data_IF_306062220634
#
_entry.id   IF_306062220634
#
_cell.length_a   1.000
_cell.length_b   1.000
_cell.length_c   1.000
_cell.angle_alpha   90.00
_cell.angle_beta   90.00
_cell.angle_gamma   90.00
#
_symmetry.space_group_name_H-M   'P 1'
#
loop_
_entity.id
_entity.type
_entity.pdbx_description
1 polymer ?
#
# COMPACT_ATOMS: atom_id res chain seq x y z
N UNK A 1 -10.65 -10.25 -5.81
CA UNK A 1 -9.93 -9.08 -4.84
C UNK A 1 -8.60 -10.27 -4.43
N UNK A 2 -8.03 -9.30 -4.18
CA UNK A 2 -6.79 -9.73 -3.45
C UNK A 2 -6.33 -9.18 -2.13
N UNK A 3 -5.62 -10.16 -1.64
CA UNK A 3 -4.93 -9.95 0.00
C UNK A 3 -3.46 -10.18 0.27
N UNK A 4 -2.99 -8.62 0.17
CA UNK A 4 -1.28 -8.37 0.10
C UNK A 4 -0.83 -8.00 1.93
N UNK A 5 0.09 -9.01 1.86
CA UNK A 5 0.56 -8.85 2.94
C UNK A 5 2.23 -8.28 2.78
N UNK A 6 1.64 -6.37 3.15
CA UNK A 6 3.26 -5.98 2.86
C UNK A 6 4.48 -6.19 4.29
N UNK A 7 5.72 -6.35 3.13
CA UNK A 7 6.99 -6.05 4.71
C UNK A 7 7.63 -4.86 4.02
N UNK A 8 7.53 -4.08 5.41
CA UNK A 8 8.80 -2.83 5.06
C UNK A 8 10.03 -3.01 5.42
N UNK A 9 10.56 -2.92 4.56
CA UNK A 9 12.49 -3.21 4.50
C UNK A 9 12.44 -2.40 6.12
N UNK A 10 13.12 -3.13 7.36
CA UNK A 10 13.36 -2.48 8.50
C UNK A 10 12.52 -2.23 9.69
N UNK A 11 11.40 -3.05 9.22
CA UNK A 11 10.34 -2.90 10.34
C UNK A 11 9.84 -4.46 10.91
N UNK A 12 9.56 -4.68 12.07
CA UNK A 12 9.51 -6.31 12.61
C UNK A 12 8.37 -6.43 12.56
N UNK A 13 7.18 -6.16 11.94
CA UNK A 13 5.81 -6.46 11.85
C UNK A 13 5.05 -6.35 9.91
N UNK A 14 4.92 -7.12 9.93
CA UNK A 14 4.21 -7.18 8.33
C UNK A 14 2.59 -6.28 8.60
N UNK A 15 2.48 -5.03 8.25
CA UNK A 15 1.10 -4.54 7.66
C UNK A 15 0.12 -5.74 6.89
N UNK A 16 -1.12 -6.13 7.21
CA UNK A 16 -2.05 -6.51 5.87
C UNK A 16 -2.64 -5.12 5.40
N UNK A 17 -2.42 -5.30 4.04
CA UNK A 17 -3.35 -4.60 3.32
C UNK A 17 -3.86 -5.49 2.11
N UNK A 18 -5.24 -4.61 2.10
CA UNK A 18 -6.10 -5.55 1.49
C UNK A 18 -5.81 -4.31 -0.19
N UNK A 19 -5.36 -4.95 -0.81
CA UNK A 19 -5.72 -3.96 -2.29
C UNK A 19 -6.67 -4.31 -3.14
N UNK A 20 -7.60 -3.66 -3.90
CA UNK A 20 -8.59 -3.76 -4.88
C UNK A 20 -8.26 -3.18 -6.56
N UNK A 21 -7.88 -3.84 -6.86
CA UNK A 21 -7.08 -2.94 -8.74
C UNK A 21 -8.34 -3.36 -9.41
N UNK A 22 -9.20 -2.63 -9.54
CA UNK A 22 -10.43 -1.78 -10.38
C UNK A 22 -9.73 -1.77 -12.03
N UNK A 23 -10.74 -2.53 -12.78
CA UNK A 23 -10.64 -2.94 -14.70
C UNK A 23 -10.88 -1.22 -15.21
N UNK A 24 -10.84 0.10 -14.45
CA UNK A 24 -10.87 1.41 -14.68
C UNK A 24 -8.94 2.01 -14.34
N UNK A 25 -8.57 1.05 -13.92
CA UNK A 25 -7.07 1.63 -13.93
C UNK A 25 -7.01 2.17 -12.34
N UNK A 26 -7.94 2.02 -11.71
CA UNK A 26 -8.01 2.53 -10.41
C UNK A 26 -7.43 1.59 -9.39
N UNK A 27 -7.01 1.68 -7.96
CA UNK A 27 -6.22 0.88 -7.07
C UNK A 27 -6.82 1.71 -5.56
N UNK A 28 -7.31 0.81 -4.37
CA UNK A 28 -8.01 0.94 -3.50
C UNK A 28 -7.09 0.07 -2.49
N UNK A 29 -6.92 1.11 -1.74
CA UNK A 29 -5.41 0.24 -0.39
C UNK A 29 -6.39 0.29 0.60
N UNK A 30 -6.91 -0.61 1.58
CA UNK A 30 -7.70 -0.65 2.89
C UNK A 30 -6.51 -1.64 3.97
N UNK A 31 -6.34 -0.66 4.97
CA UNK A 31 -5.69 -1.26 5.91
C UNK A 31 -6.27 -2.53 6.73
N UNK A 32 -5.72 -2.86 7.70
CA UNK A 32 -6.22 -3.70 8.86
C UNK A 32 -7.23 -3.21 9.12
N UNK A 33 -8.21 -3.73 9.30
CA UNK A 33 -10.06 -4.04 10.11
C UNK A 33 -9.62 -3.47 11.36
N UNK A 34 -10.52 -2.16 11.88
CA UNK A 34 -10.62 -1.76 13.51
C UNK A 34 -11.32 -2.60 13.75
N UNK A 35 -11.68 -2.07 15.58
CA UNK A 35 -12.42 -2.88 16.60
C UNK A 35 -13.93 -2.93 15.83
N UNK A 36 -14.71 -1.49 14.77
CA UNK A 36 -15.88 -1.16 14.27
C UNK A 36 -15.83 -2.24 12.67
N UNK A 37 -14.83 -2.89 12.49
CA UNK A 37 -14.99 -3.76 11.60
C UNK A 37 -15.08 -2.83 9.94
N UNK A 38 -14.32 -1.55 10.20
CA UNK A 38 -13.97 -0.72 9.26
C UNK A 38 -12.24 -0.37 9.35
N UNK A 39 -11.93 -0.42 7.87
CA UNK A 39 -10.36 -0.61 7.78
C UNK A 39 -10.17 0.55 8.52
N UNK A 40 -8.43 0.86 9.22
CA UNK A 40 -8.01 1.97 9.82
C UNK A 40 -7.51 2.80 8.80
N UNK A 41 -7.21 2.69 7.89
CA UNK A 41 -7.19 3.73 6.93
C UNK A 41 -7.54 3.22 5.26
N UNK A 42 -8.55 4.08 4.37
CA UNK A 42 -8.53 4.07 3.15
C UNK A 42 -7.08 4.47 2.33
N UNK A 43 -6.41 3.99 1.28
CA UNK A 43 -5.79 4.59 0.18
C UNK A 43 -6.40 4.10 -1.26
N UNK A 44 -5.77 5.30 -2.10
CA UNK A 44 -6.58 5.56 -3.68
C UNK A 44 -5.23 5.98 -4.43
N UNK A 45 -5.46 4.92 -5.54
CA UNK A 45 -4.60 5.19 -6.54
C UNK A 45 -5.06 4.78 -7.99
N UNK A 46 -3.74 4.81 -9.05
CA UNK A 46 -3.87 4.04 -9.68
C UNK A 46 -2.86 3.30 -10.28
N UNK A 47 -3.32 2.52 -11.63
CA UNK A 47 -2.31 1.00 -11.99
C UNK A 47 -1.99 0.81 -13.21
N UNK A 48 -0.81 0.61 -13.68
CA UNK A 48 -0.88 0.51 -15.61
C UNK A 48 -0.24 -0.64 -15.74
N UNK A 49 -0.56 -1.56 -16.66
CA UNK A 49 0.47 -2.69 -17.10
C UNK A 49 1.32 -1.84 -18.17
N UNK A 50 2.28 -3.39 -18.31
CA UNK A 50 3.19 -3.42 -19.03
C UNK A 50 3.15 -4.50 -20.12
N UNK A 51 4.15 -4.19 -21.36
CA UNK A 51 4.16 -5.44 -22.16
C UNK A 51 4.60 -6.74 -21.67
N UNK A 52 5.92 -6.83 -20.90
CA UNK A 52 5.72 -7.90 -20.63
C UNK A 52 5.54 -8.79 -19.32
N UNK A 53 4.05 -8.25 -19.18
CA UNK A 53 3.11 -9.22 -18.30
C UNK A 53 3.34 -8.76 -16.52
N UNK A 54 4.34 -7.34 -16.34
CA UNK A 54 4.22 -6.90 -15.04
C UNK A 54 3.25 -5.71 -14.97
N UNK A 55 3.10 -5.02 -13.71
CA UNK A 55 2.31 -3.69 -13.57
C UNK A 55 2.86 -3.03 -12.55
N UNK A 56 2.46 -1.62 -12.83
CA UNK A 56 3.17 -0.49 -11.74
C UNK A 56 1.86 -0.02 -11.22
N UNK A 57 2.07 0.17 -9.80
CA UNK A 57 1.03 0.93 -9.00
C UNK A 57 1.35 1.80 -8.63
N UNK A 58 0.30 2.94 -8.14
CA UNK A 58 0.97 3.86 -7.16
C UNK A 58 -0.61 4.18 -6.24
N UNK A 59 0.05 4.63 -4.80
CA UNK A 59 -1.15 4.25 -3.64
C UNK A 59 -0.86 5.19 -2.99
N UNK A 60 -1.63 6.06 -2.85
CA UNK A 60 -1.65 6.95 -1.50
C UNK A 60 -2.33 6.78 -0.69
N UNK A 61 -2.31 6.77 0.88
CA UNK A 61 -3.31 6.85 2.14
C UNK A 61 -2.74 7.78 3.28
N UNK A 62 -3.98 8.12 3.95
CA UNK A 62 -3.28 8.59 5.24
C UNK A 62 -2.37 7.30 6.27
N UNK A 63 -1.52 8.31 7.09
CA UNK A 63 -1.22 7.44 8.34
C UNK A 63 -1.53 7.66 9.74
N UNK A 64 -2.99 7.22 9.90
CA UNK A 64 -3.39 7.92 11.08
C UNK A 64 -2.77 7.62 12.10
N UNK A 65 -3.26 8.15 13.37
CA UNK A 65 -2.16 7.99 14.94
C UNK A 65 -3.20 7.01 15.21
N UNK A 66 -2.55 5.95 16.11
CA UNK A 66 -2.49 5.10 16.35
C UNK A 66 -3.11 5.68 18.35
N UNK A 67 -3.65 6.76 18.63
CA UNK A 67 -3.87 6.75 20.15
C UNK A 67 -5.57 7.54 19.56
N UNK A 68 -5.87 7.64 17.78
CA UNK A 68 -7.45 8.60 17.86
C UNK A 68 -7.07 10.10 17.40
N UNK A 69 -5.99 10.38 17.63
CA UNK A 69 -5.50 12.10 17.27
C UNK A 69 -5.48 11.76 15.54
N UNK A 70 -5.34 13.55 14.83
CA UNK A 70 -5.26 13.42 13.87
C UNK A 70 -4.27 12.29 12.93
N UNK A 71 -4.37 12.42 11.74
CA UNK A 71 -3.81 11.74 11.04
C UNK A 71 -1.96 11.94 11.08
N UNK A 72 -0.78 11.43 11.20
CA UNK A 72 0.45 11.58 11.68
C UNK A 72 1.18 12.10 10.12
N UNK A 73 0.43 12.22 8.99
CA UNK A 73 1.11 11.98 7.73
C UNK A 73 0.59 11.50 6.50
N UNK A 74 0.97 11.25 5.71
CA UNK A 74 0.20 10.61 4.12
C UNK A 74 1.76 9.52 3.54
N UNK A 75 1.15 8.95 3.60
CA UNK A 75 2.27 7.87 2.44
C UNK A 75 1.73 7.77 1.03
N UNK A 76 2.82 7.93 0.36
CA UNK A 76 2.99 7.57 -1.25
C UNK A 76 3.75 6.66 -1.54
N UNK A 77 3.26 5.55 -2.43
CA UNK A 77 3.97 4.49 -2.58
C UNK A 77 3.93 4.23 -4.17
N UNK A 78 4.90 3.72 -4.90
CA UNK A 78 4.95 2.88 -5.99
C UNK A 78 5.43 1.74 -5.75
N UNK A 79 4.88 0.69 -6.53
CA UNK A 79 4.91 -0.37 -6.60
C UNK A 79 5.40 -1.13 -7.99
N UNK A 80 6.27 -1.96 -8.28
CA UNK A 80 6.44 -2.67 -9.18
C UNK A 80 6.05 -4.26 -8.93
N UNK A 81 5.06 -4.33 -9.65
CA UNK A 81 4.24 -5.80 -10.25
C UNK A 81 4.82 -7.01 -10.59
N UNK A 82 5.26 -8.53 -9.97
CA UNK A 82 5.35 -9.94 -11.18
C UNK A 82 3.61 -10.45 -10.74
N UNK A 83 3.39 -11.18 -11.61
CA UNK A 83 2.09 -11.73 -11.10
C UNK A 83 2.38 -13.39 -11.42
N UNK A 84 2.36 -13.92 -10.86
CA UNK A 84 3.11 -15.67 -11.17
C UNK A 84 1.46 -16.67 -10.59
N UNK A 85 0.72 -17.25 -11.61
CA UNK A 85 -0.47 -17.82 -11.07
C UNK A 85 -1.54 -16.95 -10.33
N UNK A 86 -1.75 -17.43 -9.19
CA UNK A 86 -2.59 -16.77 -8.20
C UNK A 86 -1.59 -16.52 -7.00
N UNK A 87 -0.48 -15.80 -7.12
CA UNK A 87 0.51 -15.24 -6.25
C UNK A 87 0.92 -13.71 -7.03
N UNK A 88 1.24 -12.60 -6.59
CA UNK A 88 1.78 -11.68 -6.51
C UNK A 88 3.17 -11.49 -6.13
N UNK A 89 4.32 -11.11 -6.60
CA UNK A 89 5.15 -10.03 -5.57
C UNK A 89 5.19 -8.95 -5.99
N UNK A 90 5.46 -7.79 -5.56
CA UNK A 90 6.20 -5.64 -6.11
C UNK A 90 7.18 -5.55 -5.06
N UNK A 91 7.81 -5.01 -5.24
CA UNK A 91 9.09 -3.99 -4.69
C UNK A 91 8.54 -2.51 -5.05
N UNK A 92 8.99 -2.17 -4.73
CA UNK A 92 9.47 -0.40 -4.65
C UNK A 92 9.53 0.33 -3.45
N UNK A 93 8.95 1.61 -3.37
CA UNK A 93 9.31 2.75 -2.29
C UNK A 93 8.13 3.54 -1.96
N UNK A 94 8.35 3.75 -0.43
CA UNK A 94 7.11 4.78 0.06
C UNK A 94 7.75 6.15 0.56
N UNK A 95 7.28 6.98 0.44
CA UNK A 95 7.62 8.15 1.48
C UNK A 95 6.49 8.42 1.72
N UNK A 96 6.76 8.96 3.36
CA UNK A 96 6.12 9.71 4.16
C UNK A 96 6.09 11.17 4.36
N UNK A 97 5.04 12.46 4.38
CA UNK A 97 4.65 13.55 4.60
C UNK A 97 4.34 13.46 5.60
N UNK A 98 4.89 14.22 6.67
CA UNK A 98 4.73 14.21 7.72
C UNK A 98 3.59 15.13 8.17
N UNK A 99 2.80 15.43 9.30
CA UNK A 99 1.70 16.62 9.27
C UNK A 99 2.62 17.88 10.18
N UNK A 100 4.11 17.66 10.01
CA UNK A 100 4.67 18.93 10.17
C UNK A 100 5.53 19.42 9.37
N UNK A 101 5.23 18.82 7.96
CA UNK A 101 5.36 19.65 6.91
C UNK A 101 7.07 18.84 6.13
N UNK A 102 7.24 17.80 7.09
CA UNK A 102 8.81 17.69 6.71
C UNK A 102 8.34 15.85 6.06
N UNK A 103 9.70 15.39 5.19
CA UNK A 103 9.66 14.52 4.52
C UNK A 103 10.47 13.68 4.32
N UNK A 104 9.98 12.02 5.21
CA UNK A 104 10.72 11.30 5.76
C UNK A 104 11.74 10.72 4.01
N UNK A 105 12.85 10.05 4.30
CA UNK A 105 13.31 9.25 3.64
C UNK A 105 12.76 7.98 2.75
N UNK A 106 12.30 8.36 1.47
CA UNK A 106 12.09 6.99 0.86
C UNK A 106 12.55 5.55 1.68
N UNK A 107 11.59 4.66 1.93
CA UNK A 107 11.48 3.51 2.41
C UNK A 107 11.29 2.56 1.60
N UNK A 108 12.08 1.60 1.20
CA UNK A 108 12.10 0.02 0.43
C UNK A 108 10.83 -0.69 1.10
N UNK A 109 9.87 -0.79 0.08
CA UNK A 109 8.84 -2.04 0.18
C UNK A 109 8.61 -3.03 -0.49
N UNK A 110 8.65 -4.14 0.30
CA UNK A 110 8.12 -5.44 -0.32
C UNK A 110 7.26 -5.74 0.21
N UNK A 111 5.60 -6.20 -0.94
CA UNK A 111 4.51 -6.81 -1.01
C UNK A 111 4.42 -8.48 -1.47
N UNK A 112 4.01 -9.27 -0.86
CA UNK A 112 3.41 -10.83 -1.20
C UNK A 112 1.81 -10.72 -1.90
N UNK A 113 1.53 -11.05 -2.21
CA UNK A 113 -0.16 -11.28 -2.09
C UNK A 113 -0.60 -12.81 -2.86
N UNK A 114 -1.37 -12.58 -2.40
CA UNK A 114 -2.41 -14.74 -3.02
C UNK A 114 -4.13 -14.20 -2.98
N UNK A 115 -4.37 -14.30 -4.12
CA UNK A 115 -6.01 -14.45 -4.63
C UNK A 115 -6.84 -15.05 -3.65
#
# INVERSE_FOLDING_TARGET
MWVAKSTINGETSPYTTTFIFHPDHTVEALGPSGPDGKPFFTGTGHWITRDDGTFIYHVTHPLPDHTGGPDIGTIYSIQQVTVSGDSHESSGCAIMHKADGTIQEPIAVTLSATR
#
